data_IF_122068687393
#
_entry.id   IF_122068687393
#
_cell.length_a   1.000
_cell.length_b   1.000
_cell.length_c   1.000
_cell.angle_alpha   90.00
_cell.angle_beta   90.00
_cell.angle_gamma   90.00
#
_symmetry.space_group_name_H-M   'P 1'
#
loop_
_entity.id
_entity.type
_entity.pdbx_description
1 polymer ?
#
# COMPACT_ATOMS: atom_id res chain seq x y z
N UNK A 1 15.15 -4.14 34.18
CA UNK A 1 14.46 -4.52 33.48
C UNK A 1 14.54 -4.06 31.94
N UNK A 2 14.61 -5.03 31.09
CA UNK A 2 15.07 -4.53 29.95
C UNK A 2 14.27 -3.99 29.04
N UNK A 3 14.59 -2.51 28.97
CA UNK A 3 13.59 -2.01 27.56
C UNK A 3 13.42 -2.54 26.51
N UNK A 4 12.25 -3.69 26.31
CA UNK A 4 12.20 -4.11 25.13
C UNK A 4 11.51 -3.24 23.99
N UNK A 5 12.44 -2.87 23.39
CA UNK A 5 12.74 -2.42 21.93
C UNK A 5 11.59 -2.87 21.23
N UNK A 6 10.19 -2.49 21.34
CA UNK A 6 9.23 -3.12 20.50
C UNK A 6 9.39 -2.40 19.40
N UNK A 7 10.60 -2.56 18.23
CA UNK A 7 10.19 -2.22 17.26
C UNK A 7 9.16 -1.97 16.37
N UNK A 8 8.40 -0.88 16.12
CA UNK A 8 6.94 -0.63 15.80
C UNK A 8 6.63 -1.29 14.78
N UNK A 9 5.62 -2.61 14.70
CA UNK A 9 5.36 -3.19 13.34
C UNK A 9 4.91 -2.54 12.27
N UNK A 10 5.23 -2.79 11.02
CA UNK A 10 5.10 -1.57 9.95
C UNK A 10 3.11 -2.11 10.01
N UNK A 11 2.88 -1.07 10.27
CA UNK A 11 1.28 -0.68 9.82
C UNK A 11 0.93 0.06 8.41
N UNK A 12 0.16 -0.98 7.48
CA UNK A 12 -1.04 -0.60 6.20
C UNK A 12 -2.32 -0.63 6.36
N UNK A 13 -2.59 0.99 5.79
CA UNK A 13 -3.85 1.22 5.46
C UNK A 13 -4.22 0.64 3.86
N UNK A 14 -5.05 -0.07 3.68
CA UNK A 14 -5.45 -0.60 2.43
C UNK A 14 -6.90 0.04 2.19
N UNK A 15 -6.80 0.69 0.77
CA UNK A 15 -8.40 1.33 0.60
C UNK A 15 -8.40 1.03 -0.58
N UNK A 16 -9.19 0.32 -0.77
CA UNK A 16 -9.76 -0.57 -2.01
C UNK A 16 -10.83 -1.14 -2.26
N UNK A 17 -11.94 -1.48 -2.73
CA UNK A 17 -13.12 -2.11 -2.71
C UNK A 17 -12.50 -3.70 -3.01
N UNK A 18 -13.57 -4.38 -2.18
CA UNK A 18 -13.84 -5.72 -2.18
C UNK A 18 -14.47 -6.22 -3.68
N UNK A 19 -13.39 -7.71 -3.99
CA UNK A 19 -12.93 -8.27 -3.41
C UNK A 19 -10.85 -7.83 -3.31
N UNK A 20 -11.04 -7.08 -3.87
CA UNK A 20 -9.15 -6.25 -3.75
C UNK A 20 -8.81 -6.54 -2.82
N UNK A 21 -9.36 -5.28 -2.06
CA UNK A 21 -8.93 -5.38 -0.36
C UNK A 21 -8.33 -6.76 0.30
N UNK A 22 -9.69 -7.85 0.25
CA UNK A 22 -9.21 -8.84 0.99
C UNK A 22 -7.86 -9.50 0.23
N UNK A 23 -7.97 -9.83 -0.73
CA UNK A 23 -6.47 -10.60 -1.81
C UNK A 23 -5.60 -9.44 -1.07
N UNK A 24 -5.42 -8.28 -1.21
CA UNK A 24 -4.41 -6.86 -0.79
C UNK A 24 -3.88 -7.75 0.11
N UNK A 25 -4.64 -7.48 1.31
CA UNK A 25 -4.67 -7.44 2.87
C UNK A 25 -4.04 -9.44 3.08
N UNK A 26 -4.35 -10.00 2.80
CA UNK A 26 -3.50 -11.25 2.60
C UNK A 26 -2.22 -11.16 2.63
N UNK A 27 -2.17 -10.85 0.91
CA UNK A 27 -0.70 -10.82 0.59
C UNK A 27 0.30 -10.06 1.62
N UNK A 28 -0.17 -8.98 2.17
CA UNK A 28 0.62 -8.05 3.19
C UNK A 28 1.10 -8.72 4.34
N UNK A 29 -0.17 -9.61 4.64
CA UNK A 29 -0.22 -10.57 5.72
C UNK A 29 0.77 -11.60 6.28
N UNK A 30 0.68 -12.01 5.00
CA UNK A 30 1.73 -13.19 4.57
C UNK A 30 3.22 -12.62 4.67
N UNK A 31 3.22 -11.38 4.46
CA UNK A 31 4.78 -10.71 5.11
C UNK A 31 5.07 -10.17 6.19
N UNK A 32 4.18 -10.48 7.04
CA UNK A 32 4.46 -9.95 8.38
C UNK A 32 3.70 -8.69 8.84
N UNK A 33 3.01 -8.43 8.11
CA UNK A 33 2.58 -6.88 8.25
C UNK A 33 1.15 -6.56 8.59
N UNK A 34 1.27 -5.33 9.68
CA UNK A 34 -0.24 -5.00 10.44
C UNK A 34 -1.12 -4.71 9.11
N UNK A 35 -2.22 -4.93 9.09
CA UNK A 35 -3.29 -4.26 7.82
C UNK A 35 -4.50 -3.81 8.16
N UNK A 36 -4.56 -2.56 7.88
CA UNK A 36 -6.44 -2.21 7.93
C UNK A 36 -6.92 -2.11 6.70
N UNK A 37 -7.58 -2.63 6.92
CA UNK A 37 -8.67 -2.43 5.53
C UNK A 37 -9.75 -1.42 5.02
N UNK A 38 -10.16 -0.42 4.62
CA UNK A 38 -11.08 0.19 4.72
C UNK A 38 -11.68 -0.08 2.83
N UNK A 39 -13.33 0.15 2.55
CA UNK A 39 -13.64 -0.26 1.79
C UNK A 39 -14.27 1.18 1.03
N UNK A 40 -14.51 2.38 1.92
CA UNK A 40 -15.46 3.56 1.55
C UNK A 40 -14.70 4.78 1.90
N UNK A 41 -15.00 6.10 1.71
CA UNK A 41 -14.32 7.00 2.18
C UNK A 41 -14.41 7.81 3.50
N UNK A 42 -15.71 7.08 4.33
CA UNK A 42 -15.80 7.30 5.90
C UNK A 42 -14.77 6.63 6.58
N UNK A 43 -15.15 5.47 5.90
CA UNK A 43 -13.69 4.79 7.07
C UNK A 43 -12.43 4.75 6.57
N UNK A 44 -12.40 5.31 5.56
CA UNK A 44 -11.04 5.65 5.11
C UNK A 44 -10.39 7.12 5.94
N UNK A 45 -11.22 7.93 5.93
CA UNK A 45 -10.89 9.29 6.75
C UNK A 45 -10.83 8.77 8.28
N UNK A 46 -11.89 7.77 8.85
CA UNK A 46 -11.97 7.27 10.16
C UNK A 46 -10.72 7.09 10.78
N UNK A 47 -10.00 5.78 9.65
CA UNK A 47 -8.96 5.15 9.50
C UNK A 47 -7.87 6.23 10.41
N UNK A 48 -7.50 7.56 9.19
CA UNK A 48 -6.79 8.08 9.22
C UNK A 48 -6.57 8.87 10.25
N UNK A 49 -7.37 9.17 11.28
CA UNK A 49 -7.33 9.76 12.54
C UNK A 49 -7.34 8.96 13.73
N UNK A 50 -7.42 7.43 13.50
CA UNK A 50 -7.53 6.60 14.66
C UNK A 50 -5.97 5.94 14.99
N UNK A 51 -5.04 6.26 13.55
CA UNK A 51 -3.86 5.38 13.22
C UNK A 51 -2.79 6.00 12.87
N UNK A 52 -1.72 5.55 12.70
CA UNK A 52 -0.64 6.31 12.07
C UNK A 52 0.09 4.87 10.94
N UNK A 53 0.17 5.39 9.91
CA UNK A 53 0.23 4.16 9.04
C UNK A 53 1.42 4.62 8.21
N UNK A 54 2.48 3.81 7.94
CA UNK A 54 3.54 3.78 7.58
C UNK A 54 3.38 4.35 5.96
N UNK A 55 2.38 3.05 5.02
CA UNK A 55 1.48 3.85 3.77
C UNK A 55 0.35 3.49 3.33
N UNK A 56 -0.53 3.84 2.57
CA UNK A 56 -1.28 3.50 1.72
C UNK A 56 -1.44 2.96 0.85
N UNK A 57 -2.04 1.61 0.68
CA UNK A 57 -2.22 1.35 -0.78
C UNK A 57 -3.54 1.32 -0.76
N UNK A 58 -3.67 1.62 -2.58
CA UNK A 58 -4.51 2.30 -3.35
C UNK A 58 -4.73 2.12 -4.53
N UNK A 59 -5.67 2.50 -5.04
CA UNK A 59 -6.17 2.15 -6.71
C UNK A 59 -6.06 3.59 -7.57
N UNK A 60 -5.94 3.41 -8.65
CA UNK A 60 -6.05 4.64 -9.44
C UNK A 60 -7.05 5.15 -9.19
N UNK A 61 -8.64 4.72 -8.90
CA UNK A 61 -9.73 5.49 -8.74
C UNK A 61 -9.57 6.25 -7.82
N UNK A 62 -9.21 5.84 -6.56
CA UNK A 62 -8.78 6.50 -5.42
C UNK A 62 -8.10 7.19 -5.06
N UNK A 63 -6.95 7.38 -6.16
CA UNK A 63 -5.10 8.38 -5.97
C UNK A 63 -5.58 9.60 -5.46
N UNK A 64 -6.63 10.39 -6.39
CA UNK A 64 -6.50 11.99 -5.69
C UNK A 64 -6.62 12.27 -4.78
N UNK A 65 -8.42 11.13 -4.29
CA UNK A 65 -8.76 11.20 -2.94
C UNK A 65 -7.86 11.19 -1.55
N UNK A 66 -7.05 10.16 -1.95
CA UNK A 66 -6.19 9.79 -0.99
C UNK A 66 -5.20 11.06 -0.77
N UNK A 67 -4.29 11.50 -2.07
CA UNK A 67 -3.47 12.68 -2.24
C UNK A 67 -4.32 14.11 -1.19
N UNK A 68 -5.35 13.77 -1.47
CA UNK A 68 -5.78 15.55 -0.93
C UNK A 68 -6.13 15.67 0.76
N UNK A 69 -6.20 13.91 1.62
CA UNK A 69 -6.27 13.93 2.85
C UNK A 69 -4.75 13.80 3.36
N UNK A 70 -4.29 13.41 2.94
CA UNK A 70 -2.58 12.67 3.54
C UNK A 70 -1.55 12.99 3.08
N UNK A 71 -0.79 13.28 3.47
CA UNK A 71 1.18 12.78 2.98
C UNK A 71 1.66 11.60 3.37
N UNK A 72 1.14 10.89 3.78
CA UNK A 72 1.67 8.93 3.66
C UNK A 72 2.16 8.70 2.37
N UNK A 73 3.18 7.76 2.27
CA UNK A 73 3.27 7.05 1.21
C UNK A 73 2.42 6.25 0.38
N UNK A 74 2.04 6.82 -0.78
CA UNK A 74 0.71 6.02 -1.85
C UNK A 74 1.51 5.08 -2.32
N UNK A 75 0.53 4.18 -2.59
CA UNK A 75 0.99 3.21 -3.31
C UNK A 75 0.22 2.15 -4.05
N UNK A 76 0.14 3.18 -5.67
CA UNK A 76 -0.75 2.22 -6.33
C UNK A 76 -0.52 1.02 -6.71
N UNK A 77 -2.03 0.06 -6.03
CA UNK A 77 -1.27 -1.83 -6.59
C UNK A 77 -1.52 -1.97 -8.23
N UNK A 78 -2.63 -1.06 -8.76
CA UNK A 78 -2.35 -1.35 -10.21
C UNK A 78 -1.26 -1.20 -11.01
N UNK A 79 0.00 -0.68 -10.80
CA UNK A 79 0.81 -0.90 -11.40
C UNK A 79 1.91 -2.45 -11.21
N UNK A 80 1.03 -3.32 -10.49
CA UNK A 80 1.38 -4.87 -10.47
C UNK A 80 0.58 -5.86 -11.05
N UNK A 81 -0.28 -4.93 -12.09
CA UNK A 81 -1.18 -6.18 -12.70
C UNK A 81 -0.73 -5.97 -14.12
N UNK A 82 -0.16 -7.00 -14.37
CA UNK A 82 1.06 -7.33 -15.85
C UNK A 82 -0.05 -7.79 -16.54
N UNK A 83 0.19 -7.85 -17.98
CA UNK A 83 -0.75 -8.94 -18.99
C UNK A 83 0.47 -10.12 -19.43
N UNK A 84 0.01 -11.02 -18.72
CA UNK A 84 1.12 -12.29 -19.68
C UNK A 84 0.60 -12.76 -20.86
N UNK A 85 1.41 -12.77 -21.76
CA UNK A 85 1.30 -13.97 -23.08
C UNK A 85 1.04 -14.94 -22.74
N UNK A 86 -0.15 -15.54 -23.60
CA UNK A 86 0.02 -16.90 -23.34
C UNK A 86 0.36 -17.93 -24.16
N UNK A 87 1.71 -18.14 -24.06
CA UNK A 87 2.28 -18.85 -25.14
C UNK A 87 2.28 -20.45 -25.94
N UNK A 88 0.56 -20.71 -25.09
CA UNK A 88 1.00 -21.97 -25.97
C UNK A 88 -0.15 -22.35 -26.80
N UNK A 89 -1.11 -21.15 -27.10
CA UNK A 89 -2.44 -20.96 -28.44
C UNK A 89 -2.38 -19.75 -28.63
N UNK A 90 -2.35 -19.54 -30.41
CA UNK A 90 -2.65 -18.88 -31.46
C UNK A 90 -3.88 -17.32 -30.85
N UNK A 91 -4.60 -17.74 -29.57
CA UNK A 91 -5.73 -16.70 -29.32
C UNK A 91 -4.58 -15.95 -28.54
N UNK A 92 -5.16 -14.46 -29.01
CA UNK A 92 -4.63 -12.75 -28.80
C UNK A 92 -5.44 -12.70 -26.80
N UNK A 93 -5.40 -13.75 -25.66
CA UNK A 93 -6.33 -13.76 -24.74
C UNK A 93 -4.56 -13.68 -23.65
N UNK A 94 -4.76 -12.53 -23.71
CA UNK A 94 -3.34 -12.02 -22.44
C UNK A 94 -4.58 -11.82 -20.89
N UNK A 95 -3.86 -12.88 -20.19
CA UNK A 95 -5.07 -12.96 -18.89
C UNK A 95 -3.93 -11.65 -17.60
N UNK A 96 -4.41 -10.57 -16.98
CA UNK A 96 -4.04 -10.47 -15.98
C UNK A 96 -3.19 -10.88 -14.81
N UNK A 97 -2.07 -10.58 -14.29
CA UNK A 97 -1.39 -11.39 -13.44
C UNK A 97 -1.18 -10.33 -12.67
N UNK A 98 -1.31 -10.30 -11.38
CA UNK A 98 -0.78 -9.46 -10.06
C UNK A 98 0.75 -10.28 -9.47
N UNK A 99 1.81 -8.91 -9.92
CA UNK A 99 3.02 -9.69 -9.11
C UNK A 99 3.03 -8.92 -7.82
N UNK A 100 2.51 -9.85 -7.03
CA UNK A 100 2.65 -10.22 -5.04
C UNK A 100 3.71 -9.73 -5.00
N UNK A 101 5.66 -10.15 -5.54
CA UNK A 101 6.58 -10.13 -4.88
C UNK A 101 7.43 -8.93 -5.30
N UNK A 102 6.84 -8.26 -6.58
CA UNK A 102 7.41 -6.62 -6.63
C UNK A 102 6.57 -5.54 -5.70
N UNK A 103 4.94 -5.60 -5.49
CA UNK A 103 4.42 -5.11 -4.83
C UNK A 103 4.75 -5.19 -3.49
N UNK A 104 5.22 -6.12 -2.68
CA UNK A 104 5.89 -6.77 -1.30
C UNK A 104 6.96 -5.88 -1.46
N UNK A 105 8.21 -6.21 -2.46
CA UNK A 105 9.34 -5.09 -2.43
C UNK A 105 9.28 -3.90 -2.41
N UNK A 106 8.01 -2.79 -3.20
CA UNK A 106 7.76 -1.76 -3.22
C UNK A 106 7.55 -1.03 -1.70
N UNK A 107 6.32 -2.03 -0.93
CA UNK A 107 5.65 -1.54 -0.18
C UNK A 107 7.06 -1.58 1.09
N UNK A 108 7.97 -2.73 1.10
CA UNK A 108 9.13 -2.75 1.90
C UNK A 108 10.06 -1.58 1.96
N UNK A 109 10.14 -0.87 0.60
CA UNK A 109 11.44 0.27 0.48
C UNK A 109 10.85 1.21 0.57
N UNK A 110 9.06 1.45 0.87
CA UNK A 110 8.65 2.73 1.30
C UNK A 110 8.97 2.61 3.11
N UNK A 111 8.64 1.95 3.22
CA UNK A 111 9.61 1.64 4.91
C UNK A 111 10.74 1.70 5.62
N UNK A 112 11.66 1.82 4.21
CA UNK A 112 12.74 2.22 4.76
C UNK A 112 13.18 3.74 4.69
N UNK A 113 12.54 4.48 4.18
CA UNK A 113 12.94 5.78 3.87
C UNK A 113 12.12 6.81 5.03
N UNK A 114 11.26 6.33 5.88
CA UNK A 114 10.40 7.42 6.76
C UNK A 114 11.13 8.83 6.99
N UNK A 115 12.61 9.03 6.80
CA UNK A 115 13.41 10.16 7.14
C UNK A 115 13.47 10.99 6.19
N UNK A 116 13.10 10.98 4.65
CA UNK A 116 13.57 11.57 3.34
C UNK A 116 12.21 12.83 3.48
N UNK A 117 11.15 12.25 3.98
CA UNK A 117 10.04 13.44 4.11
C UNK A 117 9.87 14.87 5.00
N UNK A 118 10.79 14.45 5.45
CA UNK A 118 11.37 15.65 6.82
C UNK A 118 12.05 16.86 6.39
N UNK A 119 12.58 16.33 5.42
CA UNK A 119 14.08 16.89 4.89
C UNK A 119 13.54 18.34 3.75
N UNK A 120 12.68 18.14 3.73
CA UNK A 120 12.35 19.28 2.43
C UNK A 120 11.51 20.45 2.70
N UNK A 121 11.29 20.80 4.58
CA UNK A 121 10.83 21.57 4.89
C UNK A 121 11.57 22.81 5.97
N UNK A 122 12.68 22.50 5.77
CA UNK A 122 13.67 23.41 6.81
C UNK A 122 14.82 24.44 5.78
N UNK A 123 14.52 24.41 4.60
CA UNK A 123 15.15 25.58 4.15
C UNK A 123 14.81 26.33 3.17
N UNK A 124 13.64 27.23 4.04
CA UNK A 124 13.40 28.60 3.89
C UNK A 124 13.41 29.33 4.69
N UNK A 125 14.41 29.83 4.65
CA UNK A 125 14.81 31.40 5.58
C UNK A 125 15.00 31.84 4.47
#
# INVERSE_FOLDING_TARGET
MSDLNVVPHPHILVYARSPIAASLSQALALQALSVTTVTDLREFVAALEQDRYWAIVTGTMHIREVWARTSHPIINYEIFIHAVPQTTNSSSDTRPYFDTGEFTKRVRSRMKNPLEHVRISMNRL
#
